data_IF_326325111126
#
_entry.id   IF_326325111126
#
_cell.length_a   1.000
_cell.length_b   1.000
_cell.length_c   1.000
_cell.angle_alpha   90.00
_cell.angle_beta   90.00
_cell.angle_gamma   90.00
#
_symmetry.space_group_name_H-M   'P 1'
#
loop_
_entity.id
_entity.type
_entity.pdbx_description
1 polymer ?
#
# COMPACT_ATOMS: atom_id res chain seq x y z
N UNK A 1 33.12 -47.41 -57.70
CA UNK A 1 33.30 -46.48 -56.36
C UNK A 1 32.86 -46.77 -54.92
N UNK A 2 33.66 -47.29 -54.04
CA UNK A 2 33.34 -48.28 -53.17
C UNK A 2 32.37 -48.27 -52.14
N UNK A 3 31.57 -49.24 -51.64
CA UNK A 3 30.39 -49.57 -50.98
C UNK A 3 30.84 -48.60 -49.69
N UNK A 4 32.02 -48.74 -49.07
CA UNK A 4 32.56 -48.49 -47.69
C UNK A 4 32.23 -46.55 -47.61
N UNK A 5 32.68 -46.03 -48.87
CA UNK A 5 32.54 -45.10 -48.73
C UNK A 5 31.46 -43.79 -48.38
N UNK A 6 30.49 -44.93 -48.73
CA UNK A 6 28.55 -44.10 -49.20
C UNK A 6 28.56 -44.75 -47.77
N UNK A 7 28.92 -45.75 -46.68
CA UNK A 7 28.78 -46.10 -45.43
C UNK A 7 28.94 -44.43 -44.68
N UNK A 8 30.33 -44.75 -45.07
CA UNK A 8 31.27 -43.44 -44.17
C UNK A 8 30.49 -42.14 -44.12
N UNK A 9 29.88 -41.71 -45.61
CA UNK A 9 29.47 -40.33 -45.75
C UNK A 9 27.87 -40.61 -45.52
N UNK A 10 27.38 -41.59 -45.08
CA UNK A 10 25.80 -41.56 -44.31
C UNK A 10 26.06 -41.70 -42.90
N UNK A 11 27.23 -41.99 -42.25
CA UNK A 11 27.23 -41.62 -41.00
C UNK A 11 27.39 -40.48 -40.28
N UNK A 12 28.41 -39.77 -41.47
CA UNK A 12 28.81 -38.16 -40.62
C UNK A 12 27.61 -37.42 -41.28
N UNK A 13 26.63 -37.47 -42.06
CA UNK A 13 25.65 -36.47 -41.93
C UNK A 13 24.65 -36.92 -40.93
N UNK A 14 24.39 -38.44 -40.49
CA UNK A 14 23.57 -38.56 -38.94
C UNK A 14 24.49 -37.87 -37.80
N UNK A 15 25.35 -38.20 -37.86
CA UNK A 15 26.32 -37.15 -36.45
C UNK A 15 26.30 -35.60 -36.88
N UNK A 16 26.03 -35.33 -37.93
CA UNK A 16 25.90 -33.57 -37.93
C UNK A 16 24.79 -33.44 -37.65
N UNK A 17 23.49 -34.07 -37.90
CA UNK A 17 22.01 -33.96 -37.83
C UNK A 17 21.62 -34.46 -36.23
N UNK A 18 22.05 -34.84 -36.09
CA UNK A 18 21.92 -35.32 -34.36
C UNK A 18 22.51 -34.28 -33.72
N UNK A 19 23.84 -33.45 -34.05
CA UNK A 19 24.59 -32.19 -33.37
C UNK A 19 23.47 -31.14 -33.23
N UNK A 20 22.62 -31.21 -34.77
CA UNK A 20 21.91 -29.52 -35.04
C UNK A 20 20.68 -30.49 -34.24
N UNK A 21 20.33 -30.62 -33.97
CA UNK A 21 19.19 -31.40 -32.73
C UNK A 21 19.51 -31.34 -31.47
N UNK A 22 20.62 -31.42 -30.86
CA UNK A 22 21.22 -31.57 -29.47
C UNK A 22 20.79 -29.78 -29.57
N UNK A 23 22.06 -29.22 -30.24
CA UNK A 23 21.94 -27.70 -30.22
C UNK A 23 20.68 -27.15 -30.02
N UNK A 24 19.42 -27.67 -30.76
CA UNK A 24 18.06 -26.95 -30.68
C UNK A 24 17.43 -26.88 -29.57
N UNK A 25 17.77 -28.14 -28.76
CA UNK A 25 16.71 -28.53 -27.71
C UNK A 25 17.77 -27.68 -26.46
N UNK A 26 18.96 -27.69 -26.50
CA UNK A 26 19.44 -27.05 -25.61
C UNK A 26 19.56 -25.88 -25.40
N UNK A 27 19.75 -24.98 -26.77
CA UNK A 27 19.48 -23.72 -27.08
C UNK A 27 18.27 -23.09 -26.70
N UNK A 28 16.65 -24.18 -26.97
CA UNK A 28 15.20 -23.58 -26.37
C UNK A 28 14.95 -23.64 -25.13
N UNK A 29 16.36 -24.15 -24.30
CA UNK A 29 16.13 -24.29 -22.58
C UNK A 29 16.22 -23.14 -22.20
N UNK A 30 17.30 -22.21 -22.48
CA UNK A 30 17.59 -20.90 -21.71
C UNK A 30 16.58 -19.84 -21.79
N UNK A 31 15.87 -19.82 -22.94
CA UNK A 31 15.46 -18.58 -23.26
C UNK A 31 13.83 -18.56 -22.46
N UNK A 32 13.26 -20.10 -22.06
CA UNK A 32 12.20 -19.93 -21.44
C UNK A 32 12.48 -20.14 -19.81
N UNK A 33 13.37 -20.68 -19.68
CA UNK A 33 13.61 -20.79 -17.86
C UNK A 33 14.13 -19.40 -17.32
N UNK A 34 14.62 -18.34 -18.28
CA UNK A 34 14.92 -16.93 -17.93
C UNK A 34 13.44 -15.66 -17.72
N UNK A 35 13.08 -16.34 -18.63
CA UNK A 35 11.27 -15.51 -18.42
C UNK A 35 10.76 -16.03 -17.58
N UNK A 36 10.92 -17.09 -16.30
CA UNK A 36 9.98 -17.80 -15.61
C UNK A 36 10.79 -17.37 -14.74
N UNK A 37 11.62 -17.54 -14.35
CA UNK A 37 12.64 -17.02 -13.27
C UNK A 37 12.77 -15.70 -13.33
N UNK A 38 12.93 -14.50 -13.88
CA UNK A 38 12.33 -13.20 -13.62
C UNK A 38 10.98 -13.12 -13.50
N UNK A 39 10.19 -13.51 -14.01
CA UNK A 39 8.49 -13.45 -13.28
C UNK A 39 8.60 -13.85 -12.06
N UNK A 40 9.06 -15.50 -11.65
CA UNK A 40 8.59 -15.42 -9.92
C UNK A 40 9.60 -14.41 -8.71
N UNK A 41 11.20 -14.02 -9.49
CA UNK A 41 11.23 -13.25 -8.66
C UNK A 41 10.92 -12.14 -8.59
N UNK A 42 10.56 -11.91 -9.48
CA UNK A 42 9.96 -10.24 -9.63
C UNK A 42 8.61 -10.38 -8.88
N UNK A 43 7.74 -11.44 -8.86
CA UNK A 43 6.76 -11.58 -8.06
C UNK A 43 7.44 -11.69 -6.72
N UNK A 44 7.60 -12.85 -6.39
CA UNK A 44 8.71 -12.98 -5.01
C UNK A 44 9.01 -11.31 -4.23
N UNK A 45 9.29 -10.48 -5.27
CA UNK A 45 10.19 -9.71 -4.87
C UNK A 45 9.17 -8.52 -4.22
N UNK A 46 8.25 -8.35 -5.13
CA UNK A 46 7.02 -7.53 -4.76
C UNK A 46 6.06 -7.79 -3.72
N UNK A 47 5.82 -8.90 -3.77
CA UNK A 47 4.98 -9.51 -2.46
C UNK A 47 6.07 -9.20 -1.24
N UNK A 48 7.05 -9.63 -1.17
CA UNK A 48 8.08 -9.21 0.48
C UNK A 48 7.83 -7.66 0.74
N UNK A 49 8.18 -6.59 -0.68
CA UNK A 49 8.25 -5.68 -0.06
C UNK A 49 6.69 -5.10 -0.08
N UNK A 50 5.43 -5.75 -0.29
CA UNK A 50 4.19 -5.40 0.33
C UNK A 50 3.87 -5.29 1.63
N UNK A 51 4.35 -6.90 1.71
CA UNK A 51 4.49 -6.96 3.50
C UNK A 51 5.29 -6.70 4.82
N UNK A 52 6.20 -5.76 4.11
CA UNK A 52 7.19 -5.44 4.85
C UNK A 52 7.00 -3.87 5.23
N UNK A 53 6.10 -3.55 3.76
CA UNK A 53 5.62 -1.90 4.03
C UNK A 53 4.56 -1.83 4.88
N UNK A 54 3.73 -3.25 5.19
CA UNK A 54 2.49 -3.51 5.86
C UNK A 54 2.69 -3.34 7.80
N UNK A 55 4.01 -4.41 7.41
CA UNK A 55 4.73 -4.64 8.64
C UNK A 55 4.95 -3.71 9.61
N UNK A 56 6.10 -2.53 8.59
CA UNK A 56 6.16 -1.11 8.93
C UNK A 56 5.51 -0.18 9.65
N UNK A 57 4.25 -0.26 8.53
CA UNK A 57 2.92 0.28 9.20
C UNK A 57 2.33 0.25 10.82
N UNK A 58 2.15 -1.33 11.02
CA UNK A 58 1.70 -1.60 12.22
C UNK A 58 2.60 -1.15 13.95
N UNK A 59 4.05 -0.66 12.87
CA UNK A 59 4.88 -0.19 14.05
C UNK A 59 4.95 1.07 14.28
N UNK A 60 4.70 2.06 13.44
CA UNK A 60 4.40 3.40 13.16
C UNK A 60 3.09 4.01 14.03
N UNK A 61 2.77 4.52 14.96
CA UNK A 61 2.03 5.27 15.90
C UNK A 61 1.01 6.28 14.63
N UNK A 62 -0.07 6.26 14.97
CA UNK A 62 -0.69 7.29 14.08
C UNK A 62 -1.06 8.46 14.07
N UNK A 63 -0.06 9.20 13.68
CA UNK A 63 -0.15 11.09 13.57
C UNK A 63 -1.93 11.08 13.22
N UNK A 64 -2.71 10.29 12.35
CA UNK A 64 -4.07 10.73 12.12
C UNK A 64 -4.79 10.65 13.28
N UNK A 65 -4.78 9.79 14.75
CA UNK A 65 -5.72 9.81 15.59
C UNK A 65 -6.53 10.86 15.36
N UNK A 66 -7.64 11.17 15.98
CA UNK A 66 -8.17 12.21 16.20
C UNK A 66 -8.03 13.12 17.38
N UNK A 67 -7.47 12.30 18.20
CA UNK A 67 -6.67 12.42 19.67
C UNK A 67 -5.37 13.44 19.54
N UNK A 68 -4.75 13.01 18.52
CA UNK A 68 -3.16 13.55 18.32
C UNK A 68 -2.91 14.84 18.30
N UNK A 69 -4.56 15.58 17.84
CA UNK A 69 -3.72 16.97 17.57
C UNK A 69 -3.28 17.51 16.13
N UNK A 70 -3.23 16.75 15.37
CA UNK A 70 -2.75 16.84 13.93
C UNK A 70 -3.46 17.79 13.06
N UNK A 71 -4.75 17.61 13.41
CA UNK A 71 -5.55 18.03 12.19
C UNK A 71 -6.09 19.27 13.02
N UNK A 72 -5.32 19.75 14.12
CA UNK A 72 -5.72 21.35 14.27
C UNK A 72 -5.00 22.14 14.07
N UNK A 73 -5.11 22.45 12.45
CA UNK A 73 -4.76 23.84 11.32
C UNK A 73 -5.36 25.33 11.76
N UNK A 74 -4.68 25.63 13.45
CA UNK A 74 -5.53 27.04 13.98
C UNK A 74 -4.24 27.70 13.50
N UNK A 75 -4.80 29.03 12.67
CA UNK A 75 -4.23 30.22 12.18
C UNK A 75 -3.02 30.82 12.96
N UNK A 76 -3.33 30.65 14.91
CA UNK A 76 -2.64 31.07 15.98
C UNK A 76 -1.12 31.00 15.59
N UNK A 77 -0.11 32.39 15.31
CA UNK A 77 0.79 32.53 15.57
C UNK A 77 0.81 33.09 16.70
N UNK A 78 1.89 31.92 17.45
CA UNK A 78 2.17 32.38 19.44
C UNK A 78 1.44 31.15 20.32
N UNK A 79 2.42 30.97 21.00
CA UNK A 79 2.85 30.02 22.47
C UNK A 79 2.61 28.50 22.26
N UNK A 80 3.70 27.76 22.37
CA UNK A 80 4.05 26.88 23.11
C UNK A 80 3.13 25.95 23.17
N UNK A 81 2.51 25.01 22.15
CA UNK A 81 1.91 23.88 22.31
C UNK A 81 2.81 22.92 22.61
N UNK A 82 2.91 22.93 24.33
CA UNK A 82 3.23 21.71 25.20
C UNK A 82 3.20 20.73 24.79
N UNK A 83 3.81 20.48 23.93
CA UNK A 83 3.56 18.88 24.03
C UNK A 83 3.11 18.18 25.25
N UNK A 84 2.07 18.01 25.35
CA UNK A 84 1.39 17.73 26.61
C UNK A 84 2.06 16.48 26.65
N UNK A 85 3.08 16.10 27.89
CA UNK A 85 3.05 15.08 28.36
C UNK A 85 2.30 14.45 29.41
N UNK A 86 1.06 14.67 28.83
CA UNK A 86 -0.43 13.93 29.03
C UNK A 86 -0.35 12.99 27.70
N UNK A 87 0.35 11.91 27.21
CA UNK A 87 0.04 10.57 26.68
C UNK A 87 -0.46 10.12 27.79
N UNK A 88 -2.54 10.39 28.51
CA UNK A 88 -2.85 9.75 28.89
C UNK A 88 -2.68 8.49 27.93
N UNK A 89 -2.58 7.65 28.87
CA UNK A 89 -2.75 6.24 28.16
C UNK A 89 -4.21 6.08 27.28
N UNK A 90 -4.27 6.32 26.92
CA UNK A 90 -5.61 6.30 25.68
C UNK A 90 -5.87 4.84 25.63
N UNK A 91 -6.15 4.19 26.58
CA UNK A 91 -6.91 2.75 26.33
C UNK A 91 -9.07 3.33 26.02
N UNK A 92 -9.17 3.19 24.49
CA UNK A 92 -10.29 3.10 24.30
C UNK A 92 -11.53 2.44 24.78
N UNK A 93 -10.88 1.15 25.15
CA UNK A 93 -12.09 0.27 26.13
C UNK A 93 -12.32 0.99 27.35
N UNK A 94 -11.79 1.70 27.94
CA UNK A 94 -12.15 2.33 29.49
C UNK A 94 -13.51 3.67 28.96
N UNK A 95 -13.71 4.07 28.01
CA UNK A 95 -14.59 5.67 27.74
C UNK A 95 -15.92 4.72 27.88
N UNK A 96 -16.72 5.32 28.37
CA UNK A 96 -18.27 5.75 28.32
C UNK A 96 -18.54 5.67 26.96
N UNK A 97 -19.71 4.99 26.73
CA UNK A 97 -20.33 4.74 25.31
C UNK A 97 -20.57 6.26 25.00
N UNK A 98 -20.75 7.51 25.74
CA UNK A 98 -21.74 8.50 26.18
C UNK A 98 -20.91 9.77 26.04
N UNK A 99 -19.33 10.05 26.83
CA UNK A 99 -18.31 10.04 26.50
C UNK A 99 -17.49 10.13 25.02
N UNK A 100 -17.79 8.78 24.26
CA UNK A 100 -17.54 8.56 22.95
C UNK A 100 -18.32 9.29 22.36
N UNK A 101 -19.79 9.06 21.98
CA UNK A 101 -20.64 10.12 21.70
C UNK A 101 -20.33 12.01 21.59
N UNK A 102 -19.98 11.80 23.11
CA UNK A 102 -20.01 13.44 23.05
C UNK A 102 -18.44 13.59 22.45
N UNK A 103 -17.47 12.87 22.74
CA UNK A 103 -15.99 13.75 21.77
C UNK A 103 -16.10 13.70 20.53
N UNK A 104 -16.87 12.50 19.96
CA UNK A 104 -17.18 12.35 18.31
C UNK A 104 -17.95 13.59 17.83
N UNK A 105 -19.16 13.96 18.58
CA UNK A 105 -19.66 15.27 18.16
C UNK A 105 -18.47 16.35 18.00
N UNK A 106 -17.84 16.95 18.91
CA UNK A 106 -16.90 18.09 19.48
C UNK A 106 -16.35 17.48 18.10
N UNK A 107 -15.36 16.51 17.82
CA UNK A 107 -14.98 16.30 16.58
C UNK A 107 -15.76 16.95 15.29
N UNK A 108 -16.62 16.34 15.20
CA UNK A 108 -17.11 16.84 14.05
C UNK A 108 -17.64 18.22 13.80
N UNK A 109 -17.84 18.93 15.12
CA UNK A 109 -17.61 20.17 15.07
C UNK A 109 -16.36 20.67 14.86
N UNK A 110 -15.82 20.88 14.95
CA UNK A 110 -14.32 21.32 15.37
C UNK A 110 -13.84 21.02 13.87
N UNK A 111 -13.78 19.67 13.06
CA UNK A 111 -13.05 19.78 11.62
C UNK A 111 -14.04 19.89 10.84
N UNK A 112 -15.32 20.65 10.66
CA UNK A 112 -16.37 20.67 9.81
C UNK A 112 -15.46 21.39 8.70
N UNK A 113 -14.61 22.81 8.92
CA UNK A 113 -14.06 23.37 7.86
C UNK A 113 -13.37 22.63 7.06
N UNK A 114 -12.75 21.68 7.81
CA UNK A 114 -11.81 21.21 6.92
C UNK A 114 -12.23 19.90 6.12
N UNK A 115 -13.41 19.71 6.67
CA UNK A 115 -14.60 18.48 6.15
C UNK A 115 -14.85 18.74 4.63
N UNK A 116 -15.63 20.24 4.53
CA UNK A 116 -16.16 20.72 3.77
C UNK A 116 -14.68 21.10 2.06
N UNK A 117 -13.66 21.10 2.30
CA UNK A 117 -12.53 21.55 2.05
C UNK A 117 -12.00 20.24 1.15
N UNK A 118 -12.09 18.75 2.15
CA UNK A 118 -11.64 17.94 1.91
C UNK A 118 -13.05 16.68 2.11
N UNK A 119 -13.88 16.66 1.33
CA UNK A 119 -15.53 15.83 1.12
C UNK A 119 -15.09 14.48 0.99
N UNK A 120 -13.82 13.87 0.49
CA UNK A 120 -13.95 12.16 0.01
C UNK A 120 -12.98 12.32 1.13
N UNK A 121 -11.98 12.54 2.07
CA UNK A 121 -11.14 12.35 2.95
C UNK A 121 -11.77 11.59 4.16
N UNK A 122 -11.41 9.93 3.94
CA UNK A 122 -12.15 9.74 4.56
C UNK A 122 -11.51 9.52 6.78
N UNK A 123 -10.52 10.26 6.87
CA UNK A 123 -9.28 10.21 7.77
C UNK A 123 -9.93 11.68 9.02
N UNK A 124 -11.04 12.75 7.98
CA UNK A 124 -11.01 13.44 8.88
C UNK A 124 -13.02 13.65 9.23
N UNK A 125 -13.09 13.77 10.56
CA UNK A 125 -14.31 13.19 11.18
C UNK A 125 -15.94 14.16 10.85
N UNK A 126 -16.51 13.52 10.06
CA UNK A 126 -17.65 13.80 9.84
C UNK A 126 -19.31 13.19 9.97
N UNK A 127 -19.75 13.61 9.95
CA UNK A 127 -21.14 12.72 9.96
C UNK A 127 -21.27 12.08 8.87
N UNK A 128 -21.81 10.42 8.89
CA UNK A 128 -21.94 9.85 7.69
C UNK A 128 -23.12 9.31 8.37
N UNK A 129 -24.17 9.02 7.05
CA UNK A 129 -24.95 8.32 6.90
C UNK A 129 -24.59 6.67 7.70
N UNK A 130 -26.08 6.39 7.85
CA UNK A 130 -25.84 4.39 8.32
C UNK A 130 -25.64 3.69 7.05
N UNK A 131 -26.20 3.90 5.78
CA UNK A 131 -25.28 3.37 4.70
C UNK A 131 -23.91 3.35 4.62
N UNK A 132 -23.05 4.83 4.73
CA UNK A 132 -21.70 4.86 4.55
C UNK A 132 -21.30 3.91 5.65
N UNK A 133 -21.82 3.83 6.48
CA UNK A 133 -21.17 3.37 8.08
C UNK A 133 -21.16 1.98 7.56
N UNK A 134 -22.28 1.01 7.24
CA UNK A 134 -22.05 -0.29 6.72
C UNK A 134 -21.25 -0.24 5.83
N UNK A 135 -21.17 0.19 4.81
CA UNK A 135 -20.00 0.26 3.87
C UNK A 135 -18.64 -0.03 3.82
N UNK A 136 -18.28 1.00 5.21
CA UNK A 136 -17.18 1.35 5.57
C UNK A 136 -16.88 0.21 6.78
N UNK A 137 -17.78 -0.24 7.44
CA UNK A 137 -17.44 -1.50 8.31
C UNK A 137 -17.08 -2.93 7.62
N UNK A 138 -17.92 -2.96 6.62
CA UNK A 138 -17.90 -3.67 5.63
C UNK A 138 -16.82 -4.33 5.24
N UNK A 139 -15.96 -3.10 4.73
CA UNK A 139 -14.59 -2.49 3.83
C UNK A 139 -13.53 -3.33 4.71
N UNK A 140 -14.04 -2.46 5.92
CA UNK A 140 -12.87 -2.47 6.92
C UNK A 140 -12.64 -4.10 7.48
N UNK A 141 -14.01 -4.97 7.42
CA UNK A 141 -13.74 -6.20 7.32
C UNK A 141 -13.18 -6.98 6.95
N UNK A 142 -13.32 -6.72 5.57
CA UNK A 142 -12.83 -7.80 4.22
C UNK A 142 -11.08 -7.37 4.49
N UNK A 143 -11.06 -5.73 4.57
CA UNK A 143 -9.68 -5.57 4.69
C UNK A 143 -8.73 -5.96 6.03
N UNK A 144 -9.25 -6.36 6.57
CA UNK A 144 -8.79 -6.71 7.79
C UNK A 144 -8.23 -8.19 8.00
N UNK A 145 -9.41 -8.95 7.11
CA UNK A 145 -9.06 -10.54 6.72
C UNK A 145 -7.73 -10.59 6.34
N UNK A 146 -8.05 -9.47 4.98
CA UNK A 146 -6.99 -9.96 3.57
C UNK A 146 -5.68 -9.60 4.40
N UNK A 147 -5.29 -8.91 5.47
CA UNK A 147 -4.13 -8.12 5.39
C UNK A 147 -3.71 -9.35 6.92
N UNK A 148 -4.57 -9.75 7.26
CA UNK A 148 -4.20 -11.51 7.93
C UNK A 148 -3.97 -12.18 7.34
N UNK A 149 -4.26 -12.45 6.04
CA UNK A 149 -3.86 -13.46 4.96
C UNK A 149 -2.49 -13.20 4.69
N UNK A 150 -2.58 -12.07 4.35
CA UNK A 150 -0.99 -11.53 3.69
C UNK A 150 0.07 -11.72 5.03
N UNK A 151 -0.36 -11.11 5.74
CA UNK A 151 0.96 -11.22 7.40
C UNK A 151 0.66 -12.83 7.17
N UNK A 152 0.27 -13.51 7.31
CA UNK A 152 0.06 -15.19 7.41
C UNK A 152 1.21 -15.62 6.02
N UNK A 153 0.81 -15.39 5.46
CA UNK A 153 1.74 -15.78 3.94
C UNK A 153 0.88 -16.04 3.02
N UNK A 154 -0.34 -16.28 3.18
CA UNK A 154 -1.57 -16.92 2.30
C UNK A 154 -1.25 -15.99 1.08
N UNK A 155 -1.36 -16.88 -0.41
CA UNK A 155 -1.26 -15.60 -1.44
C UNK A 155 -2.60 -15.46 -2.15
N UNK A 156 -3.11 -14.08 -1.96
CA UNK A 156 -4.53 -13.66 -2.61
C UNK A 156 -4.24 -13.70 -3.96
N UNK A 157 -5.93 -13.67 -4.53
CA UNK A 157 -6.35 -14.05 -5.52
C UNK A 157 -5.79 -12.22 -6.10
N UNK A 158 -6.31 -12.73 -7.48
CA UNK A 158 -5.73 -11.03 -8.45
C UNK A 158 -6.71 -10.46 -7.88
N UNK A 159 -8.07 -10.39 -7.86
CA UNK A 159 -9.08 -9.07 -7.35
C UNK A 159 -9.27 -8.98 -5.91
N UNK A 160 -8.40 -9.48 -4.86
CA UNK A 160 -8.12 -9.31 -3.45
C UNK A 160 -7.35 -8.68 -3.67
N UNK A 161 -5.90 -8.90 -4.44
CA UNK A 161 -4.73 -8.05 -4.27
C UNK A 161 -5.54 -6.87 -4.85
N UNK A 162 -6.00 -6.63 -6.03
CA UNK A 162 -6.13 -5.34 -6.79
C UNK A 162 -6.61 -4.78 -5.85
N UNK A 163 -7.64 -5.13 -5.15
CA UNK A 163 -9.03 -4.32 -4.28
C UNK A 163 -8.28 -4.21 -2.89
N UNK A 164 -7.15 -4.79 -1.90
CA UNK A 164 -6.45 -4.46 -1.31
C UNK A 164 -5.38 -2.91 -0.61
N UNK A 165 -4.51 -3.99 -2.06
CA UNK A 165 -3.87 -2.18 -2.40
C UNK A 165 -3.57 -0.98 -2.86
N UNK A 166 -5.48 -1.07 -3.80
CA UNK A 166 -6.05 -0.12 -3.91
C UNK A 166 -6.59 1.03 -3.12
N UNK A 167 -7.12 0.11 -2.45
CA UNK A 167 -7.81 0.51 -0.73
C UNK A 167 -6.43 1.22 0.30
N UNK A 168 -5.77 0.54 0.41
CA UNK A 168 -4.08 1.18 1.05
C UNK A 168 -3.56 2.05 0.04
N UNK A 169 -3.46 2.26 -0.99
CA UNK A 169 -2.83 3.40 -2.01
C UNK A 169 -3.57 4.45 -1.46
N UNK A 170 -5.49 4.42 -1.77
CA UNK A 170 -6.12 5.81 -1.31
C UNK A 170 -5.97 6.25 0.11
N UNK A 171 -5.77 5.15 0.82
CA UNK A 171 -5.20 5.73 2.51
C UNK A 171 -4.42 5.93 2.38
N UNK A 172 -3.18 5.98 1.89
CA UNK A 172 -1.97 7.08 1.63
C UNK A 172 -2.33 8.36 0.90
N UNK A 173 -3.29 8.33 0.14
CA UNK A 173 -3.76 9.36 -0.92
C UNK A 173 -4.14 10.38 0.33
N UNK A 174 -5.40 9.83 0.81
CA UNK A 174 -5.81 10.57 1.96
C UNK A 174 -5.29 11.13 3.12
N UNK A 175 -3.65 10.76 3.61
CA UNK A 175 -2.78 11.10 4.57
C UNK A 175 -2.43 12.00 3.95
N UNK A 176 -1.58 11.97 2.80
CA UNK A 176 -1.08 12.80 2.01
C UNK A 176 -1.93 14.46 1.79
N UNK A 177 -3.13 13.81 1.67
CA UNK A 177 -4.19 15.22 1.33
C UNK A 177 -3.83 16.33 2.36
N UNK A 178 -4.09 15.51 3.53
CA UNK A 178 -4.21 16.16 5.05
C UNK A 178 -2.45 16.61 5.41
N UNK A 179 -1.63 16.22 5.35
CA UNK A 179 0.05 16.92 5.22
C UNK A 179 0.60 17.89 4.35
N UNK A 180 -0.55 17.59 3.15
CA UNK A 180 -0.07 18.90 2.37
C UNK A 180 -0.64 20.15 2.55
N UNK A 181 -1.86 20.27 2.94
CA UNK A 181 -2.73 20.88 3.33
C UNK A 181 -2.03 21.38 4.92
N UNK A 182 -1.74 20.96 5.85
CA UNK A 182 -0.47 20.75 7.17
C UNK A 182 0.71 21.91 6.68
N UNK A 183 1.65 21.65 5.19
CA UNK A 183 2.71 21.83 5.54
C UNK A 183 2.50 23.26 4.70
N UNK A 184 1.13 23.36 3.64
CA UNK A 184 0.92 24.57 3.29
C UNK A 184 0.35 26.24 4.13
N UNK A 185 -0.48 25.23 5.10
CA UNK A 185 -0.77 26.60 6.32
C UNK A 185 -0.01 26.56 7.78
N UNK A 186 0.87 25.83 7.68
CA UNK A 186 2.02 25.57 8.94
C UNK A 186 3.21 26.97 8.53
N UNK A 187 2.88 27.42 6.82
CA UNK A 187 4.09 27.84 6.59
C UNK A 187 5.50 27.06 6.80
N UNK A 188 5.92 25.81 6.40
CA UNK A 188 6.59 24.88 7.21
C UNK A 188 7.83 25.33 5.96
N UNK A 189 8.79 26.29 6.90
CA UNK A 189 9.89 26.76 6.36
C UNK A 189 11.32 25.55 6.48
N UNK A 190 11.56 25.35 5.27
CA UNK A 190 12.46 23.84 5.40
C UNK A 190 13.57 24.76 5.88
N UNK A 191 13.93 25.91 6.07
CA UNK A 191 15.26 26.25 6.31
C UNK A 191 15.29 26.02 8.17
N UNK A 192 14.00 25.87 8.87
CA UNK A 192 13.91 25.84 9.96
C UNK A 192 13.81 24.83 10.31
N UNK A 193 15.74 24.42 11.20
CA UNK A 193 15.83 23.33 11.57
C UNK A 193 14.55 22.73 12.99
N UNK A 194 13.57 22.44 13.27
CA UNK A 194 12.47 22.21 13.91
C UNK A 194 11.99 20.89 14.09
N UNK A 195 12.24 20.00 14.75
CA UNK A 195 12.26 18.38 15.18
C UNK A 195 10.88 17.90 13.77
N UNK A 196 10.01 19.02 14.15
CA UNK A 196 8.34 18.95 13.39
C UNK A 196 8.44 18.63 12.08
N UNK A 197 9.74 19.54 11.10
CA UNK A 197 10.12 19.19 10.07
C UNK A 197 10.94 18.37 9.35
N UNK A 198 11.75 17.69 10.49
CA UNK A 198 12.20 16.33 9.82
C UNK A 198 11.35 15.57 10.49
N UNK A 199 9.99 15.22 11.30
CA UNK A 199 9.49 14.12 11.19
C UNK A 199 8.51 14.51 10.04
N UNK A 200 7.66 15.79 9.56
CA UNK A 200 7.12 15.49 8.19
C UNK A 200 7.88 14.80 7.35
N UNK A 201 8.72 15.34 6.90
CA UNK A 201 9.80 15.15 6.35
C UNK A 201 10.13 13.69 6.21
N UNK A 202 10.35 12.80 6.71
CA UNK A 202 10.30 11.42 6.88
C UNK A 202 8.92 10.78 6.74
N UNK A 203 7.97 11.39 7.45
CA UNK A 203 6.40 10.89 6.77
C UNK A 203 6.45 11.19 5.65
N UNK A 204 6.80 11.71 5.14
CA UNK A 204 6.32 12.44 3.46
C UNK A 204 7.35 11.26 2.52
N UNK A 205 8.74 10.80 2.82
CA UNK A 205 9.26 9.99 2.39
C UNK A 205 8.51 8.29 2.89
N UNK A 206 8.16 8.28 3.50
CA UNK A 206 7.81 7.00 3.93
C UNK A 206 6.20 6.76 3.25
N UNK A 207 5.78 7.90 3.26
CA UNK A 207 4.53 7.44 2.24
C UNK A 207 4.73 7.27 0.48
N UNK A 208 5.40 7.99 0.44
CA UNK A 208 6.25 8.20 -0.88
C UNK A 208 6.22 6.51 -1.39
N UNK A 209 7.48 6.08 -0.45
CA UNK A 209 7.89 5.06 -0.72
C UNK A 209 7.08 3.53 -0.74
N UNK A 210 5.75 3.85 0.10
CA UNK A 210 4.72 2.96 0.15
C UNK A 210 3.79 2.85 -1.22
N UNK A 211 3.39 4.07 -1.19
CA UNK A 211 2.69 4.35 -2.45
C UNK A 211 3.43 3.56 -3.49
N UNK A 212 4.83 3.75 -3.87
CA UNK A 212 5.31 2.96 -4.81
C UNK A 212 5.45 1.47 -4.82
N UNK A 213 5.65 1.22 -3.75
CA UNK A 213 5.68 0.06 -3.70
C UNK A 213 4.06 -0.78 -3.94
N UNK A 214 2.77 -0.25 -3.39
CA UNK A 214 1.73 -0.95 -4.00
C UNK A 214 0.98 -0.27 -5.06
N UNK A 215 1.70 0.71 -5.49
CA UNK A 215 1.58 0.70 -7.47
C UNK A 215 1.92 -0.65 -7.89
N UNK A 216 2.91 -0.65 -7.29
CA UNK A 216 3.69 -1.96 -8.40
C UNK A 216 2.92 -3.61 -7.72
N UNK A 217 2.34 -3.37 -6.95
CA UNK A 217 1.06 -4.35 -6.76
C UNK A 217 -0.06 -4.39 -7.24
N UNK A 218 -0.55 -3.39 -7.50
CA UNK A 218 -1.86 -3.00 -8.34
C UNK A 218 -1.47 -3.30 -9.76
N UNK A 219 -0.74 -3.14 -10.04
CA UNK A 219 0.54 -3.46 -11.49
C UNK A 219 0.17 -5.01 -11.83
N UNK A 220 0.82 -5.66 -10.96
CA UNK A 220 0.99 -7.29 -11.21
C UNK A 220 -0.71 -7.56 -10.84
N UNK A 221 -1.42 -7.39 -10.47
CA UNK A 221 -2.68 -7.42 -10.16
C UNK A 221 -3.53 -7.36 -11.23
N UNK A 222 -3.29 -6.36 -11.78
CA UNK A 222 -3.93 -6.25 -13.03
C UNK A 222 -3.35 -7.05 -14.11
N UNK A 223 -1.83 -7.14 -14.51
CA UNK A 223 -1.34 -8.29 -15.16
C UNK A 223 -1.67 -9.58 -15.25
N UNK A 224 -1.75 -9.89 -13.97
CA UNK A 224 -2.61 -11.49 -13.82
C UNK A 224 -4.47 -11.53 -14.21
N UNK A 225 -5.03 -10.20 -14.45
CA UNK A 225 -6.12 -10.64 -14.80
C UNK A 225 -7.22 -9.47 -13.67
N UNK A 226 -6.79 -9.11 -12.69
CA UNK A 226 -7.57 -8.87 -11.64
C UNK A 226 -8.43 -7.71 -12.22
N UNK A 227 -9.79 -7.47 -11.60
CA UNK A 227 -11.00 -7.06 -12.05
C UNK A 227 -11.45 -6.19 -10.68
N UNK A 228 -11.55 -4.96 -10.07
CA UNK A 228 -12.62 -4.31 -8.87
C UNK A 228 -14.02 -4.76 -8.98
N UNK A 229 -14.44 -4.84 -9.80
CA UNK A 229 -15.86 -5.27 -10.44
C UNK A 229 -16.80 -6.02 -9.29
N UNK A 230 -15.62 -7.15 -8.74
CA UNK A 230 -15.87 -8.05 -7.90
C UNK A 230 -16.14 -7.51 -6.50
N UNK A 231 -15.53 -6.32 -6.20
CA UNK A 231 -15.80 -5.55 -5.06
C UNK A 231 -16.68 -4.22 -5.42
N UNK A 232 -16.82 -3.75 -6.19
CA UNK A 232 -17.46 -2.81 -6.86
C UNK A 232 -18.88 -2.58 -6.60
N UNK A 233 -19.54 -3.95 -6.81
CA UNK A 233 -21.05 -3.82 -6.55
C UNK A 233 -21.49 -4.48 -5.25
N UNK A 234 -21.34 -3.58 -3.82
CA UNK A 234 -22.14 -4.47 -3.19
C UNK A 234 -22.43 -3.28 -1.98
#
# INVERSE_FOLDING_TARGET
>A
MSHSIKKVLLYTIIVCVSLVLAYMLFSKSETNKSKLARNESQARNSYTNGRDALVSEKSEGSLFDANNGFLEFSDKESEESAISDKAYEYDPARISPEERARRKKLAIEKYKPLAELFPKNRYIPREKTDKELAKEKRRNEIMDSLQDRIITGEELTSDESLFFYSEKKQELAEKLEILNYAKEKLNINPNTNSVTNDILTKRFESIQSRNEAYSKEIDSAKQKGGDLKNFSEE
#
